data_IF_656760057736
#
_entry.id   IF_656760057736
#
_cell.length_a   1.000
_cell.length_b   1.000
_cell.length_c   1.000
_cell.angle_alpha   90.00
_cell.angle_beta   90.00
_cell.angle_gamma   90.00
#
_symmetry.space_group_name_H-M   'P 1'
#
loop_
_entity.id
_entity.type
_entity.pdbx_description
1 polymer ?
#
# COMPACT_ATOMS: atom_id res chain seq x y z
N UNK A 1 -19.85 3.39 3.91
CA UNK A 1 -19.74 1.53 3.56
C UNK A 1 -18.43 1.45 3.74
N UNK A 2 -17.79 0.18 4.60
CA UNK A 2 -16.55 0.04 4.86
C UNK A 2 -15.59 -0.13 3.95
N UNK A 3 -14.49 0.15 4.24
CA UNK A 3 -13.53 -0.20 3.70
C UNK A 3 -13.40 -1.89 3.10
N UNK A 4 -13.87 -2.71 4.20
CA UNK A 4 -14.03 -4.18 4.58
C UNK A 4 -15.59 -4.65 3.18
N UNK A 5 -16.17 -3.70 2.85
CA UNK A 5 -17.75 -3.71 1.85
C UNK A 5 -16.91 -4.03 0.59
N UNK A 6 -15.32 -3.48 0.39
CA UNK A 6 -14.88 -2.97 -1.09
C UNK A 6 -13.64 -4.15 -1.42
N UNK A 7 -13.17 -5.37 -0.47
CA UNK A 7 -12.48 -6.23 -0.72
C UNK A 7 -11.11 -5.66 -0.40
N UNK A 8 -11.16 -4.71 0.39
CA UNK A 8 -9.72 -3.82 0.61
C UNK A 8 -8.38 -4.75 1.38
N UNK A 9 -9.30 -5.37 2.60
CA UNK A 9 -8.43 -6.20 3.31
C UNK A 9 -8.23 -7.70 2.70
N UNK A 10 -7.16 -8.47 3.28
CA UNK A 10 -6.48 -9.64 2.51
C UNK A 10 -5.83 -9.64 1.03
N UNK A 11 -5.91 -8.16 0.94
CA UNK A 11 -4.94 -8.06 -0.77
C UNK A 11 -4.14 -7.61 -0.53
N UNK A 12 -3.06 -7.61 -1.12
CA UNK A 12 -2.11 -7.43 -1.63
C UNK A 12 -2.09 -5.90 -2.66
N UNK A 13 -1.50 -4.85 -2.10
CA UNK A 13 -1.60 -3.19 -3.03
C UNK A 13 0.08 -3.36 -3.26
N UNK A 14 0.40 -2.59 -4.28
CA UNK A 14 1.66 -1.56 -3.97
C UNK A 14 1.40 -0.19 -4.18
N UNK A 15 1.72 0.53 -2.88
CA UNK A 15 1.45 1.98 -2.54
C UNK A 15 2.54 2.59 -3.83
N UNK A 16 1.93 3.82 -3.81
CA UNK A 16 2.31 4.46 -4.69
C UNK A 16 2.05 6.28 -4.43
N UNK A 17 2.69 7.48 -4.56
CA UNK A 17 2.54 8.33 -4.65
C UNK A 17 2.32 9.17 -5.04
N UNK A 18 1.55 9.99 -5.79
CA UNK A 18 1.02 10.67 -6.07
C UNK A 18 0.35 12.05 -6.15
N UNK A 19 1.46 13.31 -6.64
CA UNK A 19 1.60 14.63 -6.58
C UNK A 19 0.85 15.23 -7.81
N UNK A 20 -0.50 15.66 -7.21
CA UNK A 20 -1.15 16.05 -8.41
C UNK A 20 -0.80 17.86 -8.81
N UNK A 21 -0.66 18.47 -9.80
CA UNK A 21 -0.60 19.74 -10.26
C UNK A 21 -2.19 20.20 -10.75
N UNK A 22 -3.43 19.47 -10.70
CA UNK A 22 -4.61 19.58 -10.92
C UNK A 22 -5.73 19.19 -10.09
N UNK A 23 -6.51 20.01 -9.64
CA UNK A 23 -7.81 20.02 -8.72
C UNK A 23 -8.65 18.32 -9.25
N UNK A 24 -8.55 17.43 -8.58
CA UNK A 24 -9.70 16.26 -8.29
C UNK A 24 -11.11 16.75 -8.42
N UNK A 25 -11.59 17.62 -7.33
CA UNK A 25 -12.94 17.98 -6.88
C UNK A 25 -13.38 18.40 -7.95
N UNK A 26 -13.28 18.94 -9.34
CA UNK A 26 -14.82 19.29 -10.05
C UNK A 26 -15.10 18.62 -11.05
N UNK A 27 -14.42 17.04 -11.37
CA UNK A 27 -15.24 15.84 -12.22
C UNK A 27 -15.85 15.10 -11.40
N UNK A 28 -17.12 15.17 -12.44
CA UNK A 28 -18.02 14.12 -12.82
C UNK A 28 -17.01 12.45 -12.73
N UNK A 29 -17.28 11.74 -11.25
CA UNK A 29 -16.69 10.66 -11.30
C UNK A 29 -17.48 9.62 -12.56
N UNK A 30 -18.63 9.71 -13.17
CA UNK A 30 -19.36 8.70 -14.12
C UNK A 30 -18.72 9.25 -15.38
N UNK A 31 -18.34 10.56 -15.86
CA UNK A 31 -17.94 10.66 -16.84
C UNK A 31 -16.06 10.35 -16.86
N UNK A 32 -15.80 10.91 -15.74
CA UNK A 32 -14.44 10.17 -15.93
C UNK A 32 -13.97 8.90 -16.08
N UNK A 33 -14.94 7.90 -15.77
CA UNK A 33 -15.50 6.35 -15.73
C UNK A 33 -15.54 6.07 -16.97
N UNK A 34 -16.39 6.56 -17.57
CA UNK A 34 -16.85 6.82 -19.55
C UNK A 34 -15.25 7.02 -19.74
N UNK A 35 -14.76 7.91 -19.89
CA UNK A 35 -13.38 8.05 -20.59
C UNK A 35 -12.30 7.67 -20.32
N UNK A 36 -12.01 6.98 -19.78
CA UNK A 36 -11.29 5.49 -18.99
C UNK A 36 -11.72 4.63 -19.65
N UNK A 37 -13.13 4.27 -19.57
CA UNK A 37 -13.00 2.95 -20.18
C UNK A 37 -12.91 3.04 -21.95
N UNK A 38 -13.19 4.52 -22.10
CA UNK A 38 -13.07 4.31 -23.84
C UNK A 38 -11.28 4.35 -24.01
N UNK A 39 -10.93 5.16 -23.13
CA UNK A 39 -9.72 5.32 -23.31
C UNK A 39 -8.49 3.84 -23.07
N UNK A 40 -8.93 2.89 -22.20
CA UNK A 40 -8.39 1.30 -21.97
C UNK A 40 -9.34 0.88 -23.10
N UNK A 41 -10.07 1.11 -24.33
CA UNK A 41 -10.83 0.25 -25.17
C UNK A 41 -10.59 0.46 -26.90
N UNK A 42 -10.35 2.15 -26.26
CA UNK A 42 -9.51 2.45 -27.92
C UNK A 42 -8.62 3.12 -27.94
N UNK A 43 -7.74 3.63 -27.42
CA UNK A 43 -6.64 4.16 -26.71
C UNK A 43 -6.57 6.05 -27.03
N UNK A 44 -5.70 6.37 -26.98
CA UNK A 44 -5.83 8.14 -26.40
C UNK A 44 -6.15 9.23 -27.81
N UNK A 45 -6.71 8.32 -29.09
CA UNK A 45 -7.21 8.92 -29.90
C UNK A 45 -7.62 7.64 -31.27
N UNK A 46 -8.75 8.49 -31.43
CA UNK A 46 -9.45 7.56 -32.68
C UNK A 46 -8.59 7.80 -34.28
N UNK A 47 -7.33 6.75 -34.15
CA UNK A 47 -6.44 7.33 -34.88
C UNK A 47 -4.95 6.81 -34.09
N UNK A 48 -4.58 6.77 -33.23
CA UNK A 48 -3.35 6.15 -32.74
C UNK A 48 -3.64 4.85 -32.50
N UNK A 49 -3.09 4.30 -33.73
CA UNK A 49 -2.57 2.56 -34.00
C UNK A 49 -1.20 3.09 -33.90
N UNK A 50 -0.52 3.82 -33.09
CA UNK A 50 1.24 4.32 -32.70
C UNK A 50 0.98 3.85 -31.36
N UNK A 51 1.85 2.41 -31.98
CA UNK A 51 2.40 1.46 -30.22
C UNK A 51 1.57 1.15 -29.97
N UNK A 52 0.62 0.36 -30.24
CA UNK A 52 -0.06 -0.97 -29.79
C UNK A 52 0.92 -2.08 -29.95
N UNK A 53 1.30 -2.17 -28.74
CA UNK A 53 1.80 -3.19 -28.27
C UNK A 53 1.72 -4.50 -28.27
N UNK A 54 1.59 -5.48 -29.61
CA UNK A 54 1.36 -6.71 -29.58
C UNK A 54 0.70 -7.43 -28.78
N UNK A 55 1.21 -7.48 -27.50
CA UNK A 55 1.17 -7.92 -26.34
C UNK A 55 -0.17 -7.28 -25.58
N UNK A 56 -0.42 -6.15 -26.07
CA UNK A 56 -1.94 -5.38 -25.40
C UNK A 56 -3.28 -5.84 -26.00
N UNK A 57 -3.58 -6.29 -27.05
CA UNK A 57 -4.54 -6.97 -27.64
C UNK A 57 -5.01 -8.00 -27.04
N UNK A 58 -4.86 -8.39 -26.16
CA UNK A 58 -5.41 -9.37 -25.26
C UNK A 58 -6.04 -9.16 -23.48
N UNK A 59 -6.42 -7.72 -23.31
CA UNK A 59 -7.02 -7.33 -22.43
C UNK A 59 -8.68 -6.77 -23.11
N UNK A 60 -9.99 -7.88 -22.73
CA UNK A 60 -10.58 -7.22 -22.64
C UNK A 60 -11.74 -6.73 -21.60
N UNK A 61 -11.53 -5.22 -21.81
CA UNK A 61 -12.35 -4.51 -20.68
C UNK A 61 -13.84 -4.49 -20.89
N UNK A 62 -14.22 -5.25 -19.61
CA UNK A 62 -15.73 -5.06 -19.44
C UNK A 62 -16.28 -3.93 -18.91
N UNK A 63 -16.01 -3.17 -17.79
CA UNK A 63 -16.34 -1.93 -17.37
C UNK A 63 -14.52 -1.54 -16.11
N UNK A 64 -14.70 0.00 -16.36
CA UNK A 64 -14.36 0.57 -15.85
C UNK A 64 -14.87 1.82 -14.97
N UNK A 65 -14.62 1.63 -13.43
CA UNK A 65 -15.82 2.70 -12.51
C UNK A 65 -14.94 3.14 -11.48
N UNK A 66 -14.90 4.40 -11.13
CA UNK A 66 -14.73 5.45 -10.53
C UNK A 66 -15.75 5.98 -9.55
N UNK A 67 -15.39 5.09 -7.68
CA UNK A 67 -16.69 5.64 -6.92
C UNK A 67 -16.08 6.30 -5.70
N UNK A 68 -16.65 7.04 -5.07
CA UNK A 68 -16.40 7.46 -3.81
C UNK A 68 -16.95 6.88 -2.77
N UNK A 69 -16.16 6.52 -1.90
CA UNK A 69 -16.28 5.66 -0.53
C UNK A 69 -16.88 6.73 0.44
N UNK A 70 -17.98 7.17 0.73
CA UNK A 70 -18.91 7.51 1.53
C UNK A 70 -18.69 6.46 2.97
N UNK A 71 -18.19 7.82 3.87
CA UNK A 71 -17.67 6.78 5.48
C UNK A 71 -16.85 6.22 5.60
N UNK A 72 -15.51 6.24 5.70
CA UNK A 72 -13.95 5.51 5.88
C UNK A 72 -13.48 6.93 7.03
N UNK A 73 -13.44 6.08 8.08
CA UNK A 73 -12.81 6.43 9.30
C UNK A 73 -11.51 7.66 9.32
N UNK A 74 -10.82 7.15 7.57
CA UNK A 74 -9.61 7.98 7.60
C UNK A 74 -9.02 8.70 7.13
N UNK A 75 -10.20 9.11 5.85
CA UNK A 75 -10.06 10.45 4.44
C UNK A 75 -10.97 10.08 3.55
N UNK A 76 -11.01 11.12 3.10
CA UNK A 76 -11.83 10.95 1.50
C UNK A 76 -11.30 9.66 0.61
N UNK A 77 -11.96 9.00 0.55
CA UNK A 77 -11.58 7.92 -0.24
C UNK A 77 -12.05 7.00 -1.89
N UNK A 78 -11.29 7.30 -2.99
CA UNK A 78 -11.64 7.09 -4.37
C UNK A 78 -11.30 5.81 -4.16
N UNK A 79 -12.35 4.78 -5.13
CA UNK A 79 -11.81 3.62 -5.47
C UNK A 79 -12.08 3.28 -7.18
N UNK A 80 -11.28 2.91 -7.59
CA UNK A 80 -11.24 2.65 -9.65
C UNK A 80 -11.17 1.06 -9.29
N UNK A 81 -12.35 0.56 -9.96
CA UNK A 81 -12.38 -1.07 -10.13
C UNK A 81 -12.49 -1.30 -11.26
N UNK A 82 -12.03 -2.33 -12.08
CA UNK A 82 -11.62 -2.36 -13.67
C UNK A 82 -11.97 -4.05 -13.59
N UNK A 83 -13.11 -4.13 -14.33
CA UNK A 83 -13.23 -5.69 -14.28
C UNK A 83 -12.85 -6.13 -16.08
N UNK A 84 -11.85 -6.87 -16.15
CA UNK A 84 -11.38 -7.40 -17.36
C UNK A 84 -11.37 -8.69 -17.77
N UNK A 85 -11.52 -9.18 -19.10
CA UNK A 85 -10.59 -10.73 -19.29
C UNK A 85 -9.45 -10.60 -20.09
N UNK A 86 -9.03 -11.52 -19.98
CA UNK A 86 -7.70 -11.90 -20.54
C UNK A 86 -7.98 -13.07 -21.04
N UNK A 87 -7.59 -13.35 -22.58
CA UNK A 87 -7.60 -14.51 -23.51
C UNK A 87 -5.98 -15.64 -23.26
N UNK A 88 -6.15 -16.33 -22.67
CA UNK A 88 -4.98 -17.39 -22.50
C UNK A 88 -5.54 -18.83 -23.04
N UNK A 89 -5.16 -18.46 -24.35
CA UNK A 89 -5.59 -20.14 -25.22
C UNK A 89 -7.07 -20.20 -25.28
N UNK A 90 -8.02 -21.01 -25.18
CA UNK A 90 -9.36 -21.55 -25.11
C UNK A 90 -10.25 -21.09 -24.04
N UNK A 91 -9.78 -20.41 -22.97
CA UNK A 91 -10.45 -19.87 -21.61
C UNK A 91 -10.63 -18.61 -21.25
N UNK A 92 -11.56 -17.58 -21.27
CA UNK A 92 -11.49 -16.27 -20.93
C UNK A 92 -11.31 -16.45 -19.51
N UNK A 93 -10.29 -16.22 -18.90
CA UNK A 93 -10.47 -15.37 -17.15
C UNK A 93 -10.50 -14.00 -17.00
N UNK A 94 -11.83 -13.85 -16.09
CA UNK A 94 -11.89 -12.99 -15.85
C UNK A 94 -11.42 -12.38 -14.63
N UNK A 95 -10.64 -11.24 -14.49
CA UNK A 95 -9.86 -10.51 -13.73
C UNK A 95 -10.11 -9.01 -12.91
N UNK A 96 -10.43 -8.88 -11.85
CA UNK A 96 -11.17 -7.11 -11.33
C UNK A 96 -9.25 -6.77 -10.94
N UNK A 97 -9.49 -5.72 -11.36
CA UNK A 97 -8.26 -4.44 -10.84
C UNK A 97 -8.46 -3.71 -10.20
N UNK A 98 -8.03 -3.07 -9.14
CA UNK A 98 -8.68 -2.87 -8.27
C UNK A 98 -7.49 -1.11 -7.75
N UNK A 99 -8.03 -0.19 -7.49
CA UNK A 99 -6.84 0.96 -6.93
C UNK A 99 -7.76 1.86 -6.02
N UNK A 100 -7.42 2.15 -4.72
CA UNK A 100 -7.91 3.19 -3.96
C UNK A 100 -6.75 4.06 -3.62
N UNK A 101 -7.55 5.16 -4.15
CA UNK A 101 -6.89 6.98 -3.67
C UNK A 101 -7.14 7.72 -2.55
N UNK A 102 -6.24 7.67 -1.78
CA UNK A 102 -6.28 8.08 -0.25
C UNK A 102 -6.52 9.87 -0.31
N UNK A 103 -6.90 10.39 0.39
CA UNK A 103 -7.12 11.95 0.57
C UNK A 103 -5.76 11.96 1.94
N UNK A 104 -5.47 13.61 1.70
CA UNK A 104 -4.60 13.57 2.75
C UNK A 104 -4.39 13.20 4.06
N UNK A 105 -3.84 12.53 4.65
CA UNK A 105 -4.38 12.10 5.85
C UNK A 105 -3.59 12.90 7.09
N UNK A 106 -4.54 12.72 8.54
CA UNK A 106 -3.98 13.46 9.40
C UNK A 106 -3.63 13.37 10.84
N UNK A 107 -1.90 13.33 11.19
CA UNK A 107 -1.77 13.15 12.10
C UNK A 107 -2.68 13.37 13.04
N UNK A 108 -3.50 11.67 14.07
CA UNK A 108 -4.71 11.92 14.97
C UNK A 108 -4.31 12.82 16.08
N UNK A 109 -3.01 13.49 16.82
CA UNK A 109 -2.31 13.99 17.60
C UNK A 109 -2.58 15.74 17.28
N UNK A 110 -2.73 16.27 16.53
CA UNK A 110 -2.79 17.86 16.17
C UNK A 110 -4.01 18.32 16.23
N UNK A 111 -4.40 18.15 17.41
CA UNK A 111 -6.03 19.46 17.76
C UNK A 111 -5.25 20.92 17.19
N UNK A 112 -4.28 21.22 16.69
CA UNK A 112 -4.06 22.43 16.47
C UNK A 112 -3.53 22.95 14.95
N UNK A 113 -3.76 22.72 14.12
CA UNK A 113 -3.77 23.00 12.49
C UNK A 113 -4.87 23.83 12.07
N UNK A 114 -5.24 24.47 12.62
CA UNK A 114 -6.12 25.69 11.39
C UNK A 114 -7.55 25.11 10.57
N UNK A 115 -8.46 24.97 10.74
CA UNK A 115 -9.54 25.49 9.70
C UNK A 115 -9.10 25.24 8.62
N UNK A 116 -8.49 24.37 7.49
CA UNK A 116 -8.08 24.33 6.32
C UNK A 116 -9.51 23.92 5.86
N UNK A 117 -10.04 25.22 5.28
CA UNK A 117 -11.17 24.85 4.13
C UNK A 117 -11.42 24.03 3.73
N UNK A 118 -12.53 23.07 3.94
CA UNK A 118 -13.12 21.52 4.21
C UNK A 118 -13.56 21.27 2.31
N UNK A 119 -13.89 22.76 1.90
CA UNK A 119 -14.49 22.73 0.49
C UNK A 119 -13.41 23.17 -0.72
N UNK A 120 -12.27 22.79 -0.75
CA UNK A 120 -11.14 22.68 -1.97
C UNK A 120 -10.06 21.96 -1.73
N UNK A 121 -10.38 20.65 -1.18
CA UNK A 121 -9.43 19.69 -1.31
C UNK A 121 -9.36 18.70 -2.40
N UNK A 122 -8.17 18.86 -3.06
CA UNK A 122 -8.05 17.91 -4.30
C UNK A 122 -7.03 17.06 -4.88
N UNK A 123 -6.32 16.80 -3.88
CA UNK A 123 -5.22 16.02 -3.93
C UNK A 123 -5.73 14.44 -3.17
N UNK A 124 -5.12 13.44 -4.13
CA UNK A 124 -5.08 12.07 -3.61
C UNK A 124 -3.66 11.48 -3.28
N UNK A 125 -2.64 11.80 -2.45
CA UNK A 125 -0.89 11.68 -2.12
C UNK A 125 -0.21 10.49 -2.06
N UNK A 126 -1.72 9.04 -2.07
CA UNK A 126 -1.38 7.95 -1.32
C UNK A 126 -2.25 7.06 -2.07
N UNK A 127 -1.90 6.47 -3.10
CA UNK A 127 -2.45 5.52 -4.11
C UNK A 127 -1.89 3.93 -3.99
N UNK A 128 -2.98 2.94 -3.34
CA UNK A 128 -2.97 1.51 -3.37
C UNK A 128 -3.50 0.90 -4.32
N UNK A 129 -2.33 -0.01 -5.18
CA UNK A 129 -2.91 -0.59 -6.72
C UNK A 129 -3.00 -2.29 -6.14
N UNK A 130 -3.90 -2.78 -6.81
CA UNK A 130 -4.11 -3.77 -7.16
C UNK A 130 -4.23 -4.39 -8.81
N UNK A 131 -3.20 -4.02 -9.50
CA UNK A 131 -3.64 -4.23 -10.85
C UNK A 131 -2.47 -5.48 -11.65
N UNK A 132 -3.02 -6.04 -12.96
CA UNK A 132 -1.18 -5.91 -13.96
C UNK A 132 -0.86 -5.20 -14.06
N UNK A 133 0.42 -5.53 -13.94
CA UNK A 133 1.43 -4.17 -14.89
C UNK A 133 1.05 -3.10 -15.91
N UNK A 134 0.75 -4.61 -17.20
CA UNK A 134 0.43 -3.99 -18.37
C UNK A 134 -1.09 -2.70 -18.14
N UNK A 135 -1.97 -3.12 -17.29
CA UNK A 135 -3.49 -2.50 -16.80
C UNK A 135 -3.04 -1.65 -16.63
N UNK A 136 -1.87 -1.32 -15.39
CA UNK A 136 -1.89 -0.19 -14.43
C UNK A 136 -0.94 1.08 -15.19
N UNK A 137 0.06 0.47 -16.18
CA UNK A 137 1.04 1.60 -16.90
C UNK A 137 -0.12 2.45 -17.95
N UNK A 138 -1.18 1.97 -18.59
CA UNK A 138 -2.16 2.50 -19.16
C UNK A 138 -2.95 3.21 -18.24
N UNK A 139 -3.31 2.98 -16.61
CA UNK A 139 -4.41 4.21 -16.13
C UNK A 139 -2.89 4.60 -15.58
N UNK A 140 -2.10 4.83 -15.13
CA UNK A 140 -0.90 5.42 -15.29
C UNK A 140 -0.96 6.57 -16.24
N UNK A 141 -0.71 6.56 -17.32
CA UNK A 141 -0.40 7.30 -18.49
C UNK A 141 -2.13 7.92 -18.54
N UNK A 142 -3.19 7.14 -18.12
CA UNK A 142 -4.33 7.83 -18.46
C UNK A 142 -4.64 9.54 -17.55
N UNK A 143 -3.99 8.70 -16.02
CA UNK A 143 -4.35 9.60 -14.89
C UNK A 143 -2.87 11.16 -15.18
N UNK A 144 -1.86 10.51 -15.80
CA UNK A 144 -1.04 11.53 -16.10
C UNK A 144 -1.49 12.75 -17.10
N UNK A 145 -1.99 12.38 -18.37
CA UNK A 145 -2.68 13.16 -19.37
C UNK A 145 -3.86 14.12 -18.52
N UNK A 146 -4.74 13.17 -18.25
CA UNK A 146 -5.98 14.08 -17.68
C UNK A 146 -5.81 14.81 -16.39
N UNK A 147 -4.96 14.34 -15.35
CA UNK A 147 -4.53 15.21 -14.26
C UNK A 147 -3.08 15.99 -14.19
N UNK A 148 -2.45 15.70 -14.76
CA UNK A 148 -0.76 16.20 -15.12
C UNK A 148 -0.46 15.65 -13.57
N UNK A 149 -0.26 14.89 -13.59
CA UNK A 149 0.67 13.88 -11.94
C UNK A 149 1.28 13.28 -11.94
N UNK A 150 2.37 13.71 -11.02
CA UNK A 150 3.45 12.63 -11.31
C UNK A 150 3.29 11.38 -10.11
N UNK A 151 3.08 10.52 -10.63
CA UNK A 151 3.05 8.89 -9.97
C UNK A 151 4.11 8.28 -10.09
N UNK A 152 4.86 7.74 -8.47
CA UNK A 152 6.14 6.81 -8.38
C UNK A 152 5.92 6.36 -7.24
N UNK A 153 6.37 5.01 -7.30
CA UNK A 153 6.21 4.13 -6.55
C UNK A 153 6.68 4.48 -4.97
N UNK A 154 6.01 3.74 -3.97
CA UNK A 154 6.65 4.53 -2.57
C UNK A 154 6.95 3.67 -2.13
N UNK A 155 8.59 3.96 -1.85
CA UNK A 155 9.45 2.88 -1.09
C UNK A 155 9.31 3.13 0.45
N UNK A 156 9.67 1.89 1.50
CA UNK A 156 9.56 2.17 2.24
C UNK A 156 10.77 1.86 3.11
N UNK A 157 11.54 2.72 4.15
CA UNK A 157 13.19 2.77 4.27
C UNK A 157 12.70 2.08 5.65
N UNK A 158 13.61 1.24 5.78
CA UNK A 158 13.80 0.32 7.38
C UNK A 158 13.38 1.14 8.62
N UNK A 159 13.33 1.90 8.44
CA UNK A 159 13.05 3.49 9.77
C UNK A 159 11.48 3.11 9.57
N UNK A 160 10.88 3.24 8.61
CA UNK A 160 9.57 3.38 8.53
C UNK A 160 9.11 2.57 8.92
N UNK A 161 9.22 1.23 8.10
CA UNK A 161 9.46 -0.09 8.25
C UNK A 161 8.87 -0.09 9.95
N UNK A 162 10.05 -0.32 10.69
CA UNK A 162 10.51 -0.22 12.47
C UNK A 162 9.03 0.55 13.17
N UNK A 163 8.98 2.39 12.70
CA UNK A 163 8.07 2.54 13.30
C UNK A 163 6.92 2.20 12.75
N UNK A 164 6.40 1.80 11.98
CA UNK A 164 5.24 0.94 11.80
C UNK A 164 4.80 -0.33 12.52
N UNK A 165 6.19 -0.81 12.91
CA UNK A 165 6.25 -2.03 13.42
C UNK A 165 5.73 -1.71 14.80
N UNK A 166 6.34 -0.83 15.62
CA UNK A 166 6.57 -0.18 17.12
C UNK A 166 4.32 0.35 17.11
N UNK A 167 4.15 1.47 16.15
CA UNK A 167 2.63 1.83 16.08
C UNK A 167 2.02 0.64 16.00
N UNK A 168 2.20 -0.45 15.55
CA UNK A 168 1.41 -1.69 15.45
C UNK A 168 1.58 -2.30 17.26
N UNK A 169 2.68 -2.60 17.30
CA UNK A 169 3.07 -3.46 19.12
C UNK A 169 2.34 -2.69 19.99
N UNK A 170 2.07 -1.13 20.02
CA UNK A 170 1.65 -0.26 20.70
C UNK A 170 -0.05 -0.56 21.29
N UNK A 171 -0.21 -1.35 19.86
CA UNK A 171 -1.76 -1.20 19.68
C UNK A 171 -2.24 -2.99 20.35
N UNK A 172 -1.38 -4.22 20.05
CA UNK A 172 -1.41 -5.39 20.34
C UNK A 172 -1.17 -5.82 21.20
N UNK A 173 -0.66 -4.60 22.33
CA UNK A 173 0.49 -4.89 23.91
C UNK A 173 -0.85 -5.76 24.74
N UNK A 174 -1.74 -5.65 24.82
CA UNK A 174 -2.81 -5.94 25.41
C UNK A 174 -3.76 -7.36 24.87
N UNK A 175 -2.89 -7.91 23.44
CA UNK A 175 -4.25 -8.77 22.61
C UNK A 175 -2.77 -10.11 22.36
N UNK A 176 -3.97 -11.17 22.52
CA UNK A 176 -2.69 -12.75 22.28
C UNK A 176 -2.70 -12.55 20.70
N UNK A 177 -1.35 -12.74 20.58
CA UNK A 177 -1.28 -12.88 19.16
C UNK A 177 -1.60 -14.72 18.45
N UNK A 178 -1.73 -14.85 17.27
CA UNK A 178 -2.21 -16.05 16.89
C UNK A 178 -1.06 -16.39 15.83
N UNK A 179 -0.37 -15.19 15.42
CA UNK A 179 0.14 -15.74 13.87
C UNK A 179 1.54 -15.15 14.29
N UNK A 180 2.77 -15.61 13.76
CA UNK A 180 3.89 -15.42 14.12
C UNK A 180 4.65 -13.61 13.34
N UNK A 181 5.46 -13.14 13.85
CA UNK A 181 5.95 -12.32 13.29
C UNK A 181 7.65 -12.59 12.91
N UNK A 182 7.47 -12.18 11.66
CA UNK A 182 8.64 -12.29 10.45
C UNK A 182 9.02 -10.81 10.34
N UNK A 183 10.30 -11.06 10.40
CA UNK A 183 11.21 -9.77 9.85
C UNK A 183 12.20 -10.43 8.66
N UNK A 184 12.33 -9.60 7.84
CA UNK A 184 13.40 -10.11 6.40
C UNK A 184 14.03 -8.75 6.25
N UNK A 185 15.23 -8.99 6.43
CA UNK A 185 16.56 -8.24 5.97
C UNK A 185 17.19 -8.59 4.58
N UNK A 186 17.63 -7.88 4.27
CA UNK A 186 18.39 -7.41 2.70
C UNK A 186 19.62 -7.35 3.26
N UNK A 187 21.10 -7.75 2.83
CA UNK A 187 21.86 -8.30 3.25
C UNK A 187 22.99 -7.77 1.71
N UNK A 188 23.67 -6.90 1.99
CA UNK A 188 24.73 -6.25 0.87
C UNK A 188 25.88 -7.13 0.16
N UNK A 189 25.42 -8.47 0.00
CA UNK A 189 26.55 -9.57 0.05
C UNK A 189 26.21 -10.55 -0.87
N UNK A 190 26.86 -11.05 -1.87
CA UNK A 190 26.60 -11.44 -3.57
C UNK A 190 26.02 -12.84 -3.14
N UNK A 191 26.34 -13.33 -1.74
CA UNK A 191 26.50 -15.11 -1.84
C UNK A 191 24.82 -15.19 -0.45
N UNK A 192 24.65 -14.14 0.11
CA UNK A 192 23.34 -14.21 1.08
C UNK A 192 22.92 -12.59 0.39
N UNK A 193 21.51 -12.44 -0.22
CA UNK A 193 21.02 -11.75 -0.33
C UNK A 193 19.72 -10.95 0.70
N UNK A 194 19.43 -12.07 1.16
CA UNK A 194 18.31 -11.77 2.45
C UNK A 194 18.37 -12.81 3.58
N UNK A 195 18.17 -12.25 4.87
CA UNK A 195 17.94 -13.50 5.63
C UNK A 195 16.41 -13.38 6.42
N UNK A 196 15.69 -13.90 6.83
CA UNK A 196 13.92 -14.16 7.24
C UNK A 196 14.35 -14.74 8.52
N UNK A 197 14.07 -14.19 9.70
CA UNK A 197 13.78 -14.66 11.13
C UNK A 197 12.59 -14.57 11.81
N UNK A 198 11.68 -15.49 11.66
CA UNK A 198 10.41 -15.72 12.05
C UNK A 198 10.36 -16.20 13.59
N UNK A 199 9.49 -14.98 14.68
CA UNK A 199 9.39 -15.26 16.03
C UNK A 199 7.47 -16.45 16.05
N UNK A 200 7.76 -17.16 16.87
CA UNK A 200 5.83 -17.91 16.93
C UNK A 200 5.50 -17.18 17.98
N UNK A 201 3.67 -16.98 17.86
CA UNK A 201 2.90 -15.93 18.41
C UNK A 201 3.02 -15.98 20.20
N UNK A 202 3.71 -17.95 20.45
CA UNK A 202 3.53 -17.86 22.10
C UNK A 202 4.60 -17.29 22.86
N UNK A 203 6.03 -17.09 21.58
CA UNK A 203 7.55 -16.65 22.44
C UNK A 203 6.94 -14.71 22.25
N UNK A 204 6.55 -14.08 21.19
CA UNK A 204 5.92 -12.76 20.92
C UNK A 204 5.02 -12.71 22.45
N UNK A 205 3.85 -13.57 22.68
CA UNK A 205 3.17 -12.95 23.79
C UNK A 205 3.82 -12.57 24.96
N UNK A 206 4.72 -13.92 25.26
CA UNK A 206 5.40 -14.13 26.50
C UNK A 206 6.73 -12.95 26.68
N UNK A 207 7.11 -12.45 25.28
CA UNK A 207 8.04 -10.81 25.36
C UNK A 207 7.49 -9.95 25.53
N UNK A 208 6.12 -9.48 25.17
CA UNK A 208 5.01 -8.53 25.64
C UNK A 208 4.75 -8.54 26.59
N UNK A 209 4.47 -9.85 27.55
CA UNK A 209 3.76 -9.54 28.82
C UNK A 209 4.86 -9.16 30.24
N UNK A 210 6.39 -9.91 29.19
CA UNK A 210 7.29 -9.90 30.63
C UNK A 210 8.27 -8.19 30.24
N UNK A 211 8.10 -7.65 29.10
CA UNK A 211 8.42 -6.16 28.81
C UNK A 211 8.69 -5.32 29.58
N UNK A 212 9.71 -5.25 30.47
CA UNK A 212 10.02 -3.58 31.49
C UNK A 212 10.80 -2.94 30.76
N UNK A 213 11.31 -3.64 29.22
CA UNK A 213 12.27 -3.28 28.23
C UNK A 213 11.48 -2.59 27.03
N UNK A 214 12.28 -1.55 26.07
CA UNK A 214 12.06 -0.98 25.08
C UNK A 214 10.95 -2.01 24.09
N UNK A 215 10.63 -1.55 23.23
CA UNK A 215 10.43 -2.22 22.07
C UNK A 215 10.59 -3.69 21.76
N UNK A 216 9.39 -4.80 21.57
CA UNK A 216 9.89 -6.12 21.24
C UNK A 216 11.14 -6.61 20.01
N UNK A 217 11.25 -5.55 19.27
CA UNK A 217 12.26 -5.38 18.19
C UNK A 217 13.38 -5.30 18.19
N UNK A 218 14.13 -4.57 20.11
CA UNK A 218 15.06 -4.99 19.95
C UNK A 218 15.60 -5.46 21.05
N UNK A 219 13.99 -6.28 21.76
CA UNK A 219 14.20 -7.26 22.60
C UNK A 219 14.71 -8.87 21.89
N UNK A 220 14.25 -9.11 20.77
CA UNK A 220 14.56 -9.98 19.42
C UNK A 220 15.78 -9.68 18.77
N UNK A 221 16.24 -8.85 18.68
CA UNK A 221 17.33 -8.21 17.56
C UNK A 221 18.59 -8.67 19.32
N UNK A 222 18.40 -7.86 20.34
CA UNK A 222 19.34 -8.53 21.45
C UNK A 222 18.68 -10.23 21.70
N UNK A 223 18.09 -10.89 21.25
CA UNK A 223 18.29 -12.47 22.10
C UNK A 223 18.80 -13.11 20.56
N UNK A 224 18.28 -12.59 19.07
CA UNK A 224 19.54 -13.50 18.12
C UNK A 224 21.02 -13.04 18.31
N UNK A 225 21.10 -11.85 18.72
CA UNK A 225 22.59 -11.21 18.77
C UNK A 225 23.24 -12.49 20.39
N UNK A 226 23.00 -12.72 21.07
CA UNK A 226 23.32 -13.38 22.00
C UNK A 226 23.18 -15.32 22.01
N UNK A 227 22.04 -15.47 21.25
CA UNK A 227 22.06 -16.83 20.77
C UNK A 227 22.74 -17.46 19.52
N UNK A 228 22.90 -16.22 18.48
CA UNK A 228 23.52 -16.58 17.41
C UNK A 228 24.87 -16.24 16.79
N UNK A 229 25.11 -15.49 18.02
CA UNK A 229 26.27 -14.28 17.31
C UNK A 229 25.96 -13.38 16.25
N UNK A 230 24.89 -13.16 15.93
CA UNK A 230 24.39 -12.20 14.16
C UNK A 230 24.28 -11.49 15.36
N UNK A 231 24.70 -10.26 14.44
CA UNK A 231 24.60 -9.02 14.95
C UNK A 231 23.50 -7.86 14.04
N UNK A 232 22.43 -7.96 14.22
CA UNK A 232 21.23 -7.82 13.23
C UNK A 232 20.90 -5.84 13.08
N UNK A 233 22.23 -5.23 13.83
CA UNK A 233 21.85 -3.67 14.18
C UNK A 233 23.07 -3.25 13.29
N UNK A 234 23.72 -3.76 13.01
CA UNK A 234 24.88 -4.05 11.88
C UNK A 234 24.33 -3.11 10.52
N UNK A 235 25.01 -1.83 10.18
CA UNK A 235 24.61 -1.22 8.47
C UNK A 235 24.40 -2.25 7.69
N UNK A 236 25.05 -3.49 7.63
CA UNK A 236 24.77 -4.45 6.18
C UNK A 236 23.53 -5.01 6.84
N UNK A 237 22.73 -4.88 7.52
CA UNK A 237 21.33 -5.40 7.52
C UNK A 237 20.45 -4.01 7.37
N UNK A 238 19.32 -3.99 6.70
CA UNK A 238 18.27 -3.48 6.43
C UNK A 238 17.26 -4.20 6.44
N UNK A 239 16.31 -4.13 7.08
CA UNK A 239 15.34 -4.41 7.18
C UNK A 239 14.14 -4.22 6.03
N UNK A 240 13.54 -4.88 5.09
CA UNK A 240 13.31 -5.04 3.90
C UNK A 240 11.64 -5.03 4.08
N UNK A 241 11.24 -6.43 4.68
CA UNK A 241 9.46 -6.59 5.34
C UNK A 241 9.24 -7.36 6.54
N UNK A 242 8.34 -7.04 6.89
CA UNK A 242 7.86 -7.07 8.17
C UNK A 242 6.46 -8.22 8.19
N UNK A 243 6.24 -8.72 8.58
CA UNK A 243 4.68 -9.83 8.98
C UNK A 243 4.49 -10.04 10.12
N UNK A 244 3.64 -9.10 10.25
CA UNK A 244 2.49 -8.91 11.79
C UNK A 244 1.13 -9.60 11.74
N UNK A 245 0.48 -9.62 12.61
CA UNK A 245 -0.82 -10.21 12.39
C UNK A 245 -1.57 -9.56 11.87
N UNK A 246 -1.44 -7.95 11.86
CA UNK A 246 -2.28 -6.94 11.22
C UNK A 246 -1.95 -6.68 9.88
N UNK A 247 -0.90 -7.29 9.01
CA UNK A 247 -0.58 -7.01 7.59
C UNK A 247 1.12 -7.57 7.32
N UNK A 248 1.13 -7.84 6.12
CA UNK A 248 2.38 -7.98 5.75
C UNK A 248 3.20 -6.14 4.93
N UNK A 249 4.18 -5.65 4.99
CA UNK A 249 4.73 -4.77 4.40
C UNK A 249 6.35 -4.96 3.91
N UNK A 250 6.51 -4.20 3.18
CA UNK A 250 7.78 -4.36 2.36
C UNK A 250 8.17 -3.08 2.14
N UNK A 251 9.67 -2.70 1.90
CA UNK A 251 10.42 -1.87 1.93
C UNK A 251 10.13 -1.56 0.31
N UNK A 252 9.78 -2.22 -1.51
CA UNK A 252 9.02 -2.01 -2.18
C UNK A 252 8.16 -1.16 -2.13
N UNK A 253 7.34 -1.18 -0.87
CA UNK A 253 5.83 -0.57 -1.16
C UNK A 253 4.66 -1.46 -1.43
N UNK A 254 4.59 -3.12 -1.45
CA UNK A 254 3.95 -3.62 -1.55
C UNK A 254 3.38 -3.91 0.17
N UNK A 255 2.42 -3.60 0.07
CA UNK A 255 1.65 -3.69 1.57
C UNK A 255 0.09 -4.87 1.40
N UNK A 256 -0.17 -5.56 2.37
CA UNK A 256 -1.26 -6.24 2.62
C UNK A 256 -1.77 -5.66 4.18
N UNK A 257 -3.26 -5.92 4.04
CA UNK A 257 -3.47 -5.41 5.42
C UNK A 257 -4.70 -6.45 5.36
N UNK A 258 -4.80 -7.29 7.25
CA UNK A 258 -5.58 -8.28 7.49
C UNK A 258 -6.60 -7.60 8.01
N UNK A 259 -7.78 -8.35 8.18
CA UNK A 259 -9.37 -7.52 9.00
C UNK A 259 -9.24 -7.11 10.42
N UNK A 260 -8.29 -7.42 11.12
CA UNK A 260 -8.30 -7.34 12.50
C UNK A 260 -7.24 -6.05 12.26
N UNK A 261 -6.40 -5.09 10.94
CA UNK A 261 -5.67 -3.78 10.92
C UNK A 261 -6.59 -2.75 11.04
N UNK A 262 -8.13 -2.91 11.44
CA UNK A 262 -8.99 -1.77 11.00
C UNK A 262 -8.65 -0.25 11.91
N UNK A 263 -8.28 -0.71 13.17
CA UNK A 263 -8.52 0.45 13.72
C UNK A 263 -6.72 1.13 13.47
N UNK A 264 -5.50 0.27 13.41
CA UNK A 264 -4.59 0.62 13.06
C UNK A 264 -4.49 1.01 11.72
N UNK A 265 -5.38 1.17 10.68
CA UNK A 265 -5.11 1.41 9.42
C UNK A 265 -4.70 3.03 8.92
N UNK A 266 -5.57 4.02 10.28
CA UNK A 266 -5.11 5.26 9.69
C UNK A 266 -3.74 5.60 9.83
N UNK A 267 -3.13 5.03 11.25
CA UNK A 267 -1.67 5.44 11.71
C UNK A 267 -0.70 4.84 10.46
N UNK A 268 -0.90 3.62 10.05
CA UNK A 268 -0.22 3.05 8.81
C UNK A 268 0.08 3.45 7.87
N UNK A 269 -1.24 4.29 7.23
CA UNK A 269 -1.50 4.82 6.26
C UNK A 269 -0.53 6.46 5.97
N UNK A 270 -0.85 6.93 6.87
CA UNK A 270 -0.10 8.34 7.13
C UNK A 270 1.79 7.75 7.34
N UNK A 271 2.06 6.60 7.78
CA UNK A 271 3.89 6.51 7.43
C UNK A 271 3.76 6.09 6.52
N UNK A 272 3.15 5.78 5.59
CA UNK A 272 3.44 5.05 4.15
C UNK A 272 3.35 6.51 3.16
N UNK A 273 2.00 7.69 3.49
CA UNK A 273 2.29 8.94 2.81
C UNK A 273 3.16 9.65 3.58
N UNK A 274 3.81 9.01 4.03
CA UNK A 274 5.23 10.34 5.42
C UNK A 274 6.14 9.28 5.65
N UNK A 275 7.12 8.69 4.71
CA UNK A 275 7.93 7.55 5.29
C UNK A 275 9.40 8.78 5.84
N UNK A 276 10.01 8.08 6.36
CA UNK A 276 10.91 8.61 7.77
C UNK A 276 11.85 8.90 6.05
N UNK A 277 12.55 9.29 5.54
CA UNK A 277 13.85 9.58 4.94
C UNK A 277 14.83 9.77 5.14
N UNK A 278 15.70 8.65 4.82
CA UNK A 278 16.97 8.53 5.49
C UNK A 278 17.73 9.58 5.16
N UNK A 279 18.30 10.62 6.23
CA UNK A 279 19.31 11.37 5.95
C UNK A 279 20.63 10.97 5.81
#
# INVERSE_FOLDING_TARGET
MSLQDHQFFNTSYTAYQMSPLFKFDSIDLSELSKKLQRYLKYGSTRGDNSLMDVSARKLNIESALFLELERVDISRVLKLSITYSTTNGTSEVKRLGQAFFFGPLKESDSENVSSINTSEFTQFPLLLVRMDGKLWHRIEDFLKVQFDVQIIPRKLTSETLLKIFNSWELYVKNTVLSMPIEFTWSINKPNLSNLSISIRAEDCNLWMRSSSSPCIYDTFVRHIKRCTSIDLTHHLFAVTKIVMDSGIMTASGKVKFFSNSHSLLPTILYLIEYPIEAL
#
